data_IF_697817237682
#
_entry.id   IF_697817237682
#
_cell.length_a   1.000
_cell.length_b   1.000
_cell.length_c   1.000
_cell.angle_alpha   90.00
_cell.angle_beta   90.00
_cell.angle_gamma   90.00
#
_symmetry.space_group_name_H-M   'P 1'
#
loop_
_entity.id
_entity.type
_entity.pdbx_description
1 polymer ?
#
# COMPACT_ATOMS: atom_id res chain seq x y z
N UNK A 1 110.80 0.06 13.82
CA UNK A 1 110.40 1.01 12.96
C UNK A 1 109.17 0.73 11.81
N UNK A 2 108.05 1.58 12.34
CA UNK A 2 107.08 1.60 11.87
C UNK A 2 106.72 2.04 10.27
N UNK A 3 106.16 1.60 9.49
CA UNK A 3 105.53 2.35 8.40
C UNK A 3 103.75 2.00 8.61
N UNK A 4 103.27 2.90 8.67
CA UNK A 4 101.48 3.08 8.63
C UNK A 4 101.27 2.43 7.80
N UNK A 5 99.90 1.23 7.92
CA UNK A 5 99.25 0.76 7.11
C UNK A 5 98.14 2.48 7.13
N UNK A 6 98.30 2.99 6.31
CA UNK A 6 96.92 3.53 5.36
C UNK A 6 96.13 3.00 5.07
N UNK A 7 95.00 2.77 5.95
CA UNK A 7 93.64 2.26 5.82
C UNK A 7 92.79 3.15 4.75
N UNK A 8 92.63 2.27 3.79
CA UNK A 8 91.43 2.72 2.77
C UNK A 8 90.09 3.24 2.80
N UNK A 9 89.35 4.16 3.46
CA UNK A 9 88.38 4.60 3.78
C UNK A 9 87.63 5.36 2.44
N UNK A 10 87.63 4.53 1.50
CA UNK A 10 86.53 5.36 0.30
C UNK A 10 85.04 4.47 0.66
N UNK A 11 84.68 6.40 1.41
CA UNK A 11 83.03 6.16 1.87
C UNK A 11 82.64 6.69 0.55
N UNK A 12 81.89 5.15 0.03
CA UNK A 12 80.96 5.51 -1.25
C UNK A 12 79.91 6.06 -0.98
N UNK A 13 79.17 7.49 -1.36
CA UNK A 13 77.70 7.66 -1.48
C UNK A 13 77.08 7.29 -1.16
N UNK A 14 76.42 6.45 -0.72
CA UNK A 14 75.02 5.79 -1.11
C UNK A 14 74.10 6.41 -2.02
N UNK A 15 73.78 5.62 -3.14
CA UNK A 15 72.95 6.48 -4.49
C UNK A 15 71.71 6.38 -4.21
N UNK A 16 71.13 6.32 -2.78
CA UNK A 16 69.56 6.36 -2.44
C UNK A 16 68.59 7.31 -3.15
N UNK A 17 69.04 8.42 -3.72
CA UNK A 17 68.09 9.89 -3.87
C UNK A 17 67.80 9.95 -5.14
N UNK A 18 67.97 8.97 -6.43
CA UNK A 18 67.57 8.79 -7.81
C UNK A 18 66.31 7.66 -7.80
N UNK A 19 66.29 7.24 -6.67
CA UNK A 19 64.99 5.93 -6.99
C UNK A 19 63.71 6.90 -6.00
N UNK A 20 63.94 7.37 -5.29
CA UNK A 20 62.91 7.98 -4.21
C UNK A 20 61.55 8.97 -4.98
N UNK A 21 61.93 9.78 -6.00
CA UNK A 21 61.31 10.28 -6.97
C UNK A 21 60.99 9.29 -7.96
N UNK A 22 61.57 8.76 -8.46
CA UNK A 22 60.31 7.64 -9.31
C UNK A 22 59.25 7.01 -8.85
N UNK A 23 59.65 6.41 -7.26
CA UNK A 23 58.39 5.66 -6.66
C UNK A 23 57.50 7.12 -6.43
N UNK A 24 58.10 8.06 -5.74
CA UNK A 24 57.01 9.34 -5.68
C UNK A 24 55.73 9.47 -6.85
N UNK A 25 57.13 9.23 -8.24
CA UNK A 25 55.59 9.81 -9.53
C UNK A 25 55.38 8.17 -9.79
N UNK A 26 55.66 7.74 -9.80
CA UNK A 26 54.60 6.09 -9.64
C UNK A 26 53.46 6.09 -8.64
N UNK A 27 53.62 6.20 -7.51
CA UNK A 27 52.99 6.59 -6.40
C UNK A 27 51.77 7.72 -6.60
N UNK A 28 52.12 8.53 -7.07
CA UNK A 28 51.29 9.95 -7.43
C UNK A 28 50.47 9.31 -8.49
N UNK A 29 51.04 8.11 -9.78
CA UNK A 29 50.32 8.03 -10.92
C UNK A 29 48.95 6.94 -10.36
N UNK A 30 50.00 6.36 -9.45
CA UNK A 30 48.54 4.84 -9.05
C UNK A 30 47.58 5.76 -8.51
N UNK A 31 47.76 6.40 -7.63
CA UNK A 31 46.61 7.50 -7.04
C UNK A 31 45.94 7.86 -7.62
N UNK A 32 46.42 9.03 -8.96
CA UNK A 32 45.50 9.53 -10.35
C UNK A 32 44.34 8.50 -11.06
N UNK A 33 45.48 7.36 -11.22
CA UNK A 33 45.22 6.16 -11.79
C UNK A 33 43.49 5.41 -11.21
N UNK A 34 43.56 5.66 -9.94
CA UNK A 34 42.77 4.94 -9.02
C UNK A 34 41.59 6.23 -8.69
N UNK A 35 41.69 7.60 -8.55
CA UNK A 35 40.96 8.33 -8.50
C UNK A 35 39.97 8.50 -9.67
N UNK A 36 40.64 8.03 -10.80
CA UNK A 36 39.96 8.48 -12.07
C UNK A 36 38.97 7.15 -12.45
N UNK A 37 39.43 5.87 -12.14
CA UNK A 37 38.73 4.87 -11.83
C UNK A 37 37.26 5.07 -10.86
N UNK A 38 37.96 5.63 -9.93
CA UNK A 38 36.65 5.72 -8.54
C UNK A 38 35.66 6.81 -9.23
N UNK A 39 36.23 7.47 -9.88
CA UNK A 39 35.22 8.76 -10.62
C UNK A 39 34.33 8.02 -11.85
N UNK A 40 34.81 7.10 -12.71
CA UNK A 40 34.52 7.01 -14.00
C UNK A 40 33.43 5.66 -13.46
N UNK A 41 33.53 4.72 -12.31
CA UNK A 41 32.45 4.09 -11.92
C UNK A 41 31.47 4.56 -11.58
N UNK A 42 31.41 5.83 -10.53
CA UNK A 42 30.80 6.32 -9.70
C UNK A 42 29.45 7.22 -10.78
N UNK A 43 30.15 7.52 -12.23
CA UNK A 43 29.72 8.60 -13.12
C UNK A 43 29.07 7.54 -13.83
N UNK A 44 29.13 6.61 -14.17
CA UNK A 44 27.94 5.40 -14.71
C UNK A 44 27.22 4.86 -13.90
N UNK A 45 27.49 4.90 -12.78
CA UNK A 45 26.38 4.07 -11.66
C UNK A 45 25.30 5.36 -11.80
N UNK A 46 25.47 6.78 -12.10
CA UNK A 46 24.94 8.08 -11.32
C UNK A 46 24.24 7.96 -12.91
N UNK A 47 24.58 7.77 -14.30
CA UNK A 47 23.95 7.63 -15.45
C UNK A 47 23.30 6.71 -15.33
N UNK A 48 23.21 5.74 -15.05
CA UNK A 48 22.72 3.91 -15.03
C UNK A 48 21.29 4.53 -14.38
N UNK A 49 21.78 4.87 -12.93
CA UNK A 49 20.28 5.30 -11.84
C UNK A 49 19.13 6.42 -12.70
N UNK A 50 19.72 7.54 -13.64
CA UNK A 50 19.26 8.51 -13.65
C UNK A 50 18.19 7.69 -15.13
N UNK A 51 19.06 6.79 -15.90
CA UNK A 51 18.05 6.47 -16.97
C UNK A 51 16.74 5.57 -16.34
N UNK A 52 17.00 4.89 -15.15
CA UNK A 52 16.02 3.75 -15.02
C UNK A 52 15.28 5.11 -14.04
N UNK A 53 15.67 5.96 -13.45
CA UNK A 53 14.45 6.96 -12.92
C UNK A 53 13.62 7.40 -13.79
N UNK A 54 13.83 8.15 -14.69
CA UNK A 54 13.65 8.72 -15.74
C UNK A 54 12.79 7.43 -16.77
N UNK A 55 12.28 6.02 -16.92
CA UNK A 55 12.03 5.38 -17.28
C UNK A 55 11.00 5.12 -16.00
N UNK A 56 11.30 4.74 -15.10
CA UNK A 56 10.02 5.13 -14.12
C UNK A 56 9.15 6.15 -14.08
N UNK A 57 9.30 7.33 -14.15
CA UNK A 57 8.96 8.39 -14.28
C UNK A 57 7.85 8.66 -15.81
N UNK A 58 8.67 7.90 -16.58
CA UNK A 58 7.97 7.80 -18.30
C UNK A 58 6.57 6.65 -17.56
N UNK A 59 7.32 5.47 -17.50
CA UNK A 59 5.91 4.71 -17.17
C UNK A 59 5.01 5.11 -16.04
N UNK A 60 4.84 5.72 -14.73
CA UNK A 60 4.43 6.33 -14.09
C UNK A 60 3.14 7.26 -14.80
N UNK A 61 3.95 8.19 -15.62
CA UNK A 61 3.34 9.33 -16.16
C UNK A 61 2.06 8.71 -16.79
N UNK A 62 2.64 7.80 -17.87
CA UNK A 62 1.54 6.98 -18.69
C UNK A 62 0.57 6.28 -18.28
N UNK A 63 0.74 5.68 -16.79
CA UNK A 63 0.24 5.03 -16.27
C UNK A 63 -1.51 6.36 -15.21
N UNK A 64 -0.92 7.37 -15.17
CA UNK A 64 -1.62 8.78 -14.43
C UNK A 64 -2.38 8.99 -15.27
N UNK A 65 -2.16 9.14 -16.69
CA UNK A 65 -2.63 9.44 -18.09
C UNK A 65 -3.58 8.50 -18.27
N UNK A 66 -3.42 7.65 -18.42
CA UNK A 66 -4.49 6.23 -18.82
C UNK A 66 -5.67 6.52 -17.60
N UNK A 67 -4.99 6.56 -16.17
CA UNK A 67 -6.26 6.53 -15.65
C UNK A 67 -7.11 7.80 -15.13
N UNK A 68 -6.65 8.90 -15.31
CA UNK A 68 -7.29 10.25 -16.29
C UNK A 68 -8.41 9.99 -17.09
N UNK A 69 -8.35 9.59 -18.17
CA UNK A 69 -9.20 9.47 -19.30
C UNK A 69 -9.67 8.69 -19.33
N UNK A 70 -10.02 7.43 -18.29
CA UNK A 70 -11.16 6.59 -17.78
C UNK A 70 -11.52 7.47 -16.72
N UNK A 71 -10.93 7.71 -15.79
CA UNK A 71 -12.26 8.65 -15.14
C UNK A 71 -12.49 10.02 -15.15
N UNK A 72 -12.17 10.69 -16.68
CA UNK A 72 -13.08 11.44 -16.92
C UNK A 72 -14.23 10.99 -18.14
N UNK A 73 -14.18 9.95 -18.48
CA UNK A 73 -15.43 8.93 -19.26
C UNK A 73 -16.07 8.39 -18.14
N UNK A 74 -15.59 8.56 -16.60
CA UNK A 74 -16.75 7.79 -16.32
C UNK A 74 -17.61 9.10 -15.40
N UNK A 75 -16.65 10.21 -15.66
CA UNK A 75 -17.88 11.76 -15.06
C UNK A 75 -18.40 11.97 -16.07
N UNK A 76 -17.89 11.99 -17.34
CA UNK A 76 -19.08 12.04 -18.66
C UNK A 76 -19.95 11.38 -18.30
N UNK A 77 -19.95 10.47 -18.59
CA UNK A 77 -21.06 9.12 -17.88
C UNK A 77 -22.17 9.74 -17.51
N UNK A 78 -21.36 9.56 -15.76
CA UNK A 78 -22.70 9.94 -14.88
C UNK A 78 -23.10 11.28 -14.48
N UNK A 79 -22.63 12.01 -15.45
CA UNK A 79 -23.36 13.50 -15.59
C UNK A 79 -24.19 13.52 -16.98
N UNK A 80 -23.89 12.17 -17.18
CA UNK A 80 -25.17 12.52 -18.46
C UNK A 80 -26.10 12.32 -18.70
N UNK A 81 -27.43 12.67 -19.16
CA UNK A 81 -28.96 12.52 -19.05
C UNK A 81 -29.42 11.04 -19.13
N UNK A 82 -28.13 10.22 -19.79
CA UNK A 82 -28.54 8.72 -19.82
C UNK A 82 -28.20 7.85 -18.65
N UNK A 83 -27.05 8.32 -18.08
CA UNK A 83 -27.53 7.99 -16.55
C UNK A 83 -28.00 8.50 -15.62
N UNK A 84 -28.66 9.59 -16.10
CA UNK A 84 -29.71 10.67 -14.72
C UNK A 84 -31.01 9.53 -15.08
N UNK A 85 -31.46 9.14 -16.37
CA UNK A 85 -32.95 8.36 -16.67
C UNK A 85 -32.52 6.70 -16.18
N UNK A 86 -31.10 6.25 -15.42
CA UNK A 86 -30.92 4.74 -15.69
C UNK A 86 -31.10 4.56 -14.08
N UNK A 87 -30.32 5.69 -13.36
CA UNK A 87 -30.96 6.14 -11.74
C UNK A 87 -32.51 6.34 -11.55
N UNK A 88 -32.91 7.06 -12.66
CA UNK A 88 -34.84 7.39 -12.21
C UNK A 88 -35.44 5.89 -12.29
N UNK A 89 -34.86 5.14 -13.43
CA UNK A 89 -35.94 3.97 -13.56
C UNK A 89 -35.51 3.03 -12.76
N UNK A 90 -34.04 2.19 -12.56
CA UNK A 90 -33.50 1.75 -11.97
C UNK A 90 -33.54 1.70 -9.96
N UNK A 91 -33.34 2.91 -9.96
CA UNK A 91 -33.05 3.24 -8.47
C UNK A 91 -34.58 3.78 -7.57
N UNK A 92 -34.85 4.53 -8.42
CA UNK A 92 -36.36 5.37 -8.23
C UNK A 92 -37.81 5.00 -8.21
N UNK A 93 -37.70 4.13 -9.57
CA UNK A 93 -38.77 3.13 -9.85
C UNK A 93 -39.63 4.20 -10.80
N UNK A 94 -39.15 5.38 -11.52
CA UNK A 94 -39.65 6.32 -11.66
C UNK A 94 -39.91 6.19 -13.26
N UNK A 95 -41.17 6.46 -14.32
CA UNK A 95 -41.29 6.11 -15.51
C UNK A 95 -41.32 7.79 -16.21
N UNK A 96 -40.81 7.89 -17.71
CA UNK A 96 -40.29 8.86 -18.19
C UNK A 96 -41.86 9.01 -18.66
N UNK A 97 -42.05 10.23 -19.34
CA UNK A 97 -43.10 11.03 -19.80
C UNK A 97 -43.24 10.11 -20.91
N UNK A 98 -44.66 9.49 -21.54
CA UNK A 98 -45.24 8.89 -21.91
C UNK A 98 -45.24 7.32 -22.25
N UNK A 99 -44.50 6.64 -20.91
CA UNK A 99 -44.36 5.46 -20.58
C UNK A 99 -45.55 5.19 -20.00
N UNK A 100 -46.50 3.87 -20.20
CA UNK A 100 -47.40 3.29 -19.64
C UNK A 100 -46.74 2.31 -18.34
N UNK A 101 -47.25 2.50 -17.04
CA UNK A 101 -47.12 1.70 -16.15
C UNK A 101 -47.85 0.76 -15.92
N UNK A 102 -47.65 -0.42 -16.17
CA UNK A 102 -48.61 -1.56 -15.66
C UNK A 102 -48.09 -1.80 -14.17
N UNK A 103 -49.01 -1.91 -13.23
CA UNK A 103 -49.41 -1.64 -11.75
C UNK A 103 -50.18 -3.68 -11.95
N UNK A 104 -49.64 -4.74 -11.09
CA UNK A 104 -50.23 -5.74 -11.50
C UNK A 104 -50.99 -5.81 -10.00
N UNK A 105 -52.25 -6.08 -10.26
CA UNK A 105 -53.26 -5.97 -9.29
C UNK A 105 -53.44 -7.63 -9.25
N UNK A 106 -52.89 -8.15 -7.73
CA UNK A 106 -53.50 -9.42 -7.10
C UNK A 106 -54.71 -9.93 -7.22
N UNK A 107 -55.20 -10.48 -7.44
CA UNK A 107 -56.90 -10.85 -7.02
C UNK A 107 -56.89 -10.82 -5.35
N UNK A 108 -57.75 -10.95 -4.65
CA UNK A 108 -57.64 -10.40 -3.25
C UNK A 108 -57.66 -11.97 -3.06
N UNK A 109 -56.98 -12.10 -1.63
CA UNK A 109 -56.84 -13.49 -1.29
C UNK A 109 -58.20 -13.62 -0.35
N UNK A 110 -58.93 -14.65 -0.74
CA UNK A 110 -60.28 -14.58 -0.34
C UNK A 110 -60.09 -14.80 1.20
N UNK A 111 -60.68 -13.92 2.06
CA UNK A 111 -60.51 -13.79 3.25
C UNK A 111 -60.36 -15.31 4.04
N UNK A 112 -59.29 -15.17 5.03
CA UNK A 112 -58.97 -16.46 5.44
C UNK A 112 -60.17 -16.48 6.52
N UNK A 113 -60.59 -17.79 6.93
CA UNK A 113 -62.23 -17.99 7.49
C UNK A 113 -61.47 -17.39 8.89
N UNK A 114 -62.25 -16.63 9.52
CA UNK A 114 -61.68 -16.18 10.63
C UNK A 114 -61.76 -17.11 11.59
N UNK A 115 -60.51 -17.94 11.94
CA UNK A 115 -60.18 -19.01 12.70
C UNK A 115 -60.12 -17.49 14.38
N UNK A 116 -60.98 -18.23 14.97
CA UNK A 116 -61.06 -17.26 16.37
C UNK A 116 -59.98 -16.75 16.74
N UNK A 117 -59.53 -15.76 16.99
CA UNK A 117 -58.87 -15.06 17.94
C UNK A 117 -58.40 -15.97 19.21
N UNK A 118 -57.16 -16.63 19.74
CA UNK A 118 -57.13 -17.06 21.23
C UNK A 118 -57.11 -15.77 21.61
N UNK A 119 -57.96 -15.92 22.44
CA UNK A 119 -58.21 -15.12 23.41
C UNK A 119 -57.15 -14.90 24.12
N UNK A 120 -55.93 -14.22 24.25
CA UNK A 120 -54.97 -13.80 24.75
C UNK A 120 -54.81 -14.22 26.43
N UNK A 121 -54.32 -15.36 26.61
CA UNK A 121 -54.29 -15.52 27.94
C UNK A 121 -53.87 -14.93 28.77
N UNK A 122 -53.81 -13.98 30.28
CA UNK A 122 -53.90 -13.18 30.96
C UNK A 122 -52.06 -13.20 31.44
N UNK A 123 -51.29 -12.11 30.40
CA UNK A 123 -49.99 -12.31 30.69
C UNK A 123 -49.27 -12.38 32.25
N UNK A 124 -48.49 -13.55 32.72
CA UNK A 124 -48.03 -13.62 34.08
C UNK A 124 -47.63 -12.06 34.11
N UNK A 125 -48.05 -11.99 35.45
CA UNK A 125 -47.77 -10.40 36.22
C UNK A 125 -45.95 -10.44 36.15
N UNK A 126 -45.18 -9.87 35.74
CA UNK A 126 -43.68 -9.80 35.56
C UNK A 126 -43.89 -10.19 37.63
N UNK A 127 -43.39 -10.75 38.28
CA UNK A 127 -43.20 -10.74 39.63
C UNK A 127 -41.15 -10.80 39.60
N UNK A 128 -41.29 -10.04 40.50
CA UNK A 128 -39.78 -9.16 41.03
C UNK A 128 -38.83 -9.90 41.23
N UNK A 129 -37.67 -9.74 40.65
CA UNK A 129 -36.45 -10.92 41.02
C UNK A 129 -36.22 -11.65 41.84
N UNK A 130 -36.47 -10.75 43.15
CA UNK A 130 -36.27 -11.41 44.65
C UNK A 130 -37.10 -12.42 44.93
N UNK A 131 -38.12 -12.34 44.18
CA UNK A 131 -39.24 -13.71 44.71
C UNK A 131 -38.88 -14.66 43.92
N UNK A 132 -37.60 -14.67 43.18
CA UNK A 132 -37.23 -15.82 42.40
C UNK A 132 -36.51 -16.16 42.70
N UNK A 133 -35.71 -15.34 43.44
CA UNK A 133 -34.22 -15.97 44.36
C UNK A 133 -35.01 -17.04 45.99
N UNK A 134 -36.27 -16.02 46.72
CA UNK A 134 -36.73 -16.82 47.78
C UNK A 134 -37.23 -18.15 46.99
N UNK A 135 -37.90 -18.10 46.28
CA UNK A 135 -38.45 -19.53 45.82
C UNK A 135 -37.31 -20.35 45.31
N UNK A 136 -35.99 -20.38 45.06
CA UNK A 136 -35.22 -21.12 44.31
C UNK A 136 -34.32 -21.33 45.81
N UNK A 137 -34.20 -20.77 46.82
CA UNK A 137 -33.74 -20.92 48.02
C UNK A 137 -34.52 -21.85 48.74
N UNK A 138 -36.21 -21.77 49.16
CA UNK A 138 -37.24 -22.40 49.57
C UNK A 138 -37.51 -23.55 49.10
N UNK A 139 -37.08 -24.25 47.56
CA UNK A 139 -37.33 -25.36 46.96
C UNK A 139 -36.32 -25.81 46.70
N UNK A 140 -35.88 -25.94 48.05
CA UNK A 140 -34.15 -26.77 48.59
C UNK A 140 -35.23 -28.35 48.54
N UNK A 141 -34.44 -29.91 47.36
CA UNK A 141 -34.42 -30.46 47.69
C UNK A 141 -34.22 -31.31 48.57
N UNK A 142 -34.87 -31.74 49.66
CA UNK A 142 -34.89 -32.75 50.69
C UNK A 142 -36.46 -33.61 50.25
N UNK A 143 -35.96 -35.00 49.84
CA UNK A 143 -36.74 -36.08 49.21
C UNK A 143 -36.57 -36.80 50.91
N UNK A 144 -37.76 -37.60 51.42
CA UNK A 144 -38.14 -38.82 50.88
C UNK A 144 -39.24 -38.23 49.67
#
# INVERSE_FOLDING_TARGET
>A
MARSRRQSDLRRPDRRIGNAGVHVLTLGMVVLSLWMLASFIGQVMTGAQLERRREALIAENARIEAANIALRSEVEYAESPAYAEQIAREQLGLAAEGDVVVLPTFADRPAAEVVPTPVPLPAPTPQPNWRAWVQALASSPGAP
#
